data_IF_377123250880
#
_entry.id   IF_377123250880
#
_cell.length_a   1.000
_cell.length_b   1.000
_cell.length_c   1.000
_cell.angle_alpha   90.00
_cell.angle_beta   90.00
_cell.angle_gamma   90.00
#
_symmetry.space_group_name_H-M   'P 1'
#
loop_
_entity.id
_entity.type
_entity.pdbx_description
1 polymer ?
#
# COMPACT_ATOMS: atom_id res chain seq x y z
N UNK A 1 -73.73 28.36 -35.76
CA UNK A 1 -72.63 27.79 -36.09
C UNK A 1 -71.75 28.04 -34.95
N UNK A 2 -71.46 26.60 -34.03
CA UNK A 2 -70.41 27.32 -33.19
C UNK A 2 -68.78 26.18 -33.69
N UNK A 3 -68.12 27.33 -33.84
CA UNK A 3 -66.47 26.91 -33.81
C UNK A 3 -66.51 26.13 -32.68
N UNK A 4 -65.42 24.52 -32.39
CA UNK A 4 -65.23 24.22 -31.50
C UNK A 4 -62.94 24.15 -31.74
N UNK A 5 -62.91 24.91 -30.60
CA UNK A 5 -61.63 24.80 -30.94
C UNK A 5 -60.79 24.08 -29.84
N UNK A 6 -60.14 22.84 -30.77
CA UNK A 6 -59.00 21.55 -29.80
C UNK A 6 -57.95 22.43 -29.62
N UNK A 7 -58.01 22.46 -28.24
CA UNK A 7 -56.69 22.87 -27.32
C UNK A 7 -56.08 21.47 -27.07
N UNK A 8 -54.83 21.45 -28.52
CA UNK A 8 -53.67 20.20 -27.76
C UNK A 8 -52.61 20.26 -27.06
N UNK A 9 -52.77 19.74 -25.64
CA UNK A 9 -51.96 20.20 -24.78
C UNK A 9 -50.47 19.36 -24.91
N UNK A 10 -49.45 19.66 -25.32
CA UNK A 10 -48.27 19.15 -25.03
C UNK A 10 -47.62 19.05 -24.21
N UNK A 11 -47.51 17.71 -23.81
CA UNK A 11 -46.44 16.81 -22.71
C UNK A 11 -45.64 16.75 -22.91
N UNK A 12 -44.46 18.04 -22.57
CA UNK A 12 -42.76 17.87 -22.45
C UNK A 12 -42.36 17.42 -21.33
N UNK A 13 -42.02 15.72 -21.72
CA UNK A 13 -41.95 15.18 -20.87
C UNK A 13 -40.23 15.34 -20.79
N UNK A 14 -39.39 16.14 -18.99
CA UNK A 14 -38.41 16.64 -18.77
C UNK A 14 -37.42 15.49 -18.62
N UNK A 15 -37.02 15.13 -19.46
CA UNK A 15 -35.85 13.57 -19.04
C UNK A 15 -34.76 14.12 -18.21
N UNK A 16 -34.55 14.47 -17.29
CA UNK A 16 -33.24 14.57 -16.27
C UNK A 16 -32.25 13.25 -16.60
N UNK A 17 -31.47 13.82 -17.12
CA UNK A 17 -30.12 12.99 -17.19
C UNK A 17 -29.44 13.24 -16.05
N UNK A 18 -29.85 12.07 -14.88
CA UNK A 18 -28.55 12.18 -13.67
C UNK A 18 -27.42 11.90 -14.50
N UNK A 19 -26.67 12.37 -14.60
CA UNK A 19 -25.25 11.41 -14.66
C UNK A 19 -24.54 11.44 -13.54
N UNK A 20 -25.17 10.27 -13.13
CA UNK A 20 -24.00 10.14 -11.75
C UNK A 20 -22.37 9.82 -12.12
N UNK A 21 -21.87 10.80 -11.40
CA UNK A 21 -20.27 10.67 -12.00
C UNK A 21 -19.66 9.38 -11.22
N UNK A 22 -19.76 7.98 -11.85
CA UNK A 22 -18.81 7.21 -11.47
C UNK A 22 -17.37 7.46 -10.68
N UNK A 23 -17.22 7.96 -9.54
CA UNK A 23 -16.11 8.13 -9.34
C UNK A 23 -14.87 6.99 -8.82
N UNK A 24 -14.25 6.71 -10.27
CA UNK A 24 -13.27 5.22 -10.43
C UNK A 24 -12.41 5.51 -8.86
N UNK A 25 -12.48 5.43 -8.11
CA UNK A 25 -10.91 5.16 -7.11
C UNK A 25 -9.96 4.14 -7.61
N UNK A 26 -8.89 5.14 -7.80
CA UNK A 26 -8.11 4.90 -8.23
C UNK A 26 -6.97 4.52 -7.13
N UNK A 27 -6.02 3.55 -7.73
CA UNK A 27 -5.11 2.88 -7.05
C UNK A 27 -3.86 4.43 -6.69
N UNK A 28 -3.36 4.27 -5.56
CA UNK A 28 -2.05 5.56 -5.10
C UNK A 28 -0.98 4.88 -5.66
N UNK A 29 -0.48 5.37 -7.12
CA UNK A 29 0.52 5.23 -7.52
C UNK A 29 2.18 5.37 -6.64
N UNK A 30 3.12 4.56 -6.80
CA UNK A 30 4.54 5.23 -6.57
C UNK A 30 4.50 6.55 -7.33
N UNK A 31 5.56 7.43 -6.68
CA UNK A 31 5.75 8.48 -7.23
C UNK A 31 7.25 8.94 -6.46
N UNK A 32 8.20 9.02 -7.07
CA UNK A 32 9.57 9.71 -6.72
C UNK A 32 10.50 8.07 -5.97
N UNK A 33 9.80 7.13 -6.02
CA UNK A 33 10.69 5.98 -5.84
C UNK A 33 11.32 5.30 -6.77
N UNK A 34 12.40 4.56 -6.39
CA UNK A 34 13.20 3.94 -7.45
C UNK A 34 13.79 2.55 -7.03
N UNK A 35 12.67 1.95 -7.45
CA UNK A 35 12.74 -0.08 -6.53
C UNK A 35 13.83 -0.71 -7.19
N UNK A 36 15.08 -1.38 -6.62
CA UNK A 36 15.63 -2.59 -6.85
C UNK A 36 15.73 -3.70 -6.45
N UNK A 37 15.57 -4.91 -7.28
CA UNK A 37 15.72 -5.93 -6.85
C UNK A 37 17.27 -6.40 -6.52
N UNK A 38 17.24 -6.90 -5.28
CA UNK A 38 19.16 -7.34 -4.62
C UNK A 38 18.69 -8.81 -4.75
N UNK A 39 17.85 -9.40 -4.55
CA UNK A 39 17.47 -11.06 -4.52
C UNK A 39 16.30 -11.42 -4.20
N UNK A 40 16.64 -12.42 -4.87
CA UNK A 40 15.16 -12.97 -4.80
C UNK A 40 15.41 -14.67 -4.85
N UNK A 41 14.80 -15.69 -3.65
CA UNK A 41 15.00 -17.06 -3.34
C UNK A 41 13.60 -17.75 -3.26
N UNK A 42 13.55 -18.64 -3.63
CA UNK A 42 12.76 -19.73 -2.69
C UNK A 42 13.21 -20.73 -1.58
N UNK A 43 12.34 -20.92 -0.62
CA UNK A 43 12.62 -21.60 0.26
C UNK A 43 11.28 -22.34 0.59
N UNK A 44 12.05 -23.90 1.53
CA UNK A 44 10.68 -24.65 1.42
C UNK A 44 9.99 -25.00 2.44
N UNK A 45 8.57 -25.10 3.12
CA UNK A 45 8.47 -24.84 4.39
C UNK A 45 8.49 -25.04 5.39
N UNK A 46 9.23 -24.43 6.11
CA UNK A 46 10.04 -24.65 7.40
C UNK A 46 9.04 -24.07 8.62
N UNK A 47 10.01 -24.63 10.01
CA UNK A 47 9.53 -24.16 11.14
C UNK A 47 10.57 -24.08 12.15
N UNK A 48 11.05 -22.86 12.76
CA UNK A 48 11.70 -22.33 13.09
C UNK A 48 11.86 -21.45 14.60
N UNK A 49 12.78 -22.00 15.34
CA UNK A 49 12.59 -20.97 17.01
C UNK A 49 13.98 -21.06 17.72
N UNK A 50 14.06 -19.77 17.99
CA UNK A 50 15.67 -19.87 18.41
C UNK A 50 15.31 -19.23 19.67
N UNK A 51 16.37 -19.42 20.78
CA UNK A 51 16.44 -19.47 21.83
C UNK A 51 17.43 -18.49 22.35
N UNK A 52 17.89 -17.56 22.05
CA UNK A 52 19.52 -16.90 22.47
C UNK A 52 19.79 -16.78 23.96
N UNK A 53 20.38 -16.90 24.67
CA UNK A 53 21.33 -16.74 25.82
C UNK A 53 20.48 -15.62 26.89
N UNK A 54 19.89 -14.53 25.80
CA UNK A 54 19.66 -13.07 26.51
C UNK A 54 17.68 -13.35 26.99
N UNK A 55 17.43 -14.61 27.00
CA UNK A 55 16.06 -14.79 27.21
C UNK A 55 15.12 -14.26 26.18
N UNK A 56 15.27 -13.96 24.90
CA UNK A 56 14.94 -13.91 23.85
C UNK A 56 14.28 -15.00 23.12
N UNK A 57 13.10 -14.68 22.56
CA UNK A 57 12.38 -15.83 21.71
C UNK A 57 11.86 -15.30 20.31
N UNK A 58 12.53 -16.39 19.52
CA UNK A 58 12.50 -15.92 17.81
C UNK A 58 11.64 -16.83 17.84
N UNK A 59 10.84 -16.91 16.54
CA UNK A 59 9.73 -17.63 15.94
C UNK A 59 9.47 -17.33 14.30
N UNK A 60 9.84 -18.54 13.72
CA UNK A 60 9.18 -18.13 12.08
C UNK A 60 8.89 -19.30 11.59
N UNK A 61 7.62 -19.68 11.03
CA UNK A 61 6.87 -20.81 10.25
C UNK A 61 6.64 -20.29 9.04
N UNK A 62 6.49 -21.21 7.95
CA UNK A 62 6.04 -21.45 6.47
C UNK A 62 5.82 -22.34 6.61
N UNK A 63 4.06 -22.95 6.28
CA UNK A 63 3.52 -24.09 6.25
C UNK A 63 3.60 -24.36 4.67
N UNK A 64 4.17 -23.84 4.07
CA UNK A 64 3.98 -24.38 2.14
C UNK A 64 5.11 -23.63 1.76
N UNK A 65 6.18 -23.50 0.78
CA UNK A 65 7.14 -23.15 0.06
C UNK A 65 6.94 -21.84 0.00
N UNK A 66 7.78 -20.70 -0.46
CA UNK A 66 7.79 -19.22 0.00
C UNK A 66 8.63 -18.31 -1.10
N UNK A 67 8.45 -17.92 -1.36
CA UNK A 67 10.00 -16.68 -2.19
C UNK A 67 9.65 -15.60 -1.08
N UNK A 68 11.19 -15.57 -0.95
CA UNK A 68 11.87 -13.67 -0.06
C UNK A 68 12.29 -13.31 -1.22
N UNK A 69 11.74 -11.72 -1.16
CA UNK A 69 12.24 -10.82 -2.17
C UNK A 69 12.93 -9.82 -1.09
N UNK A 70 14.43 -9.71 -2.05
CA UNK A 70 14.93 -8.22 -1.24
C UNK A 70 15.03 -7.20 -1.85
N UNK A 71 14.55 -6.39 -1.60
CA UNK A 71 14.50 -5.27 -2.35
C UNK A 71 14.83 -3.81 -1.66
N UNK A 72 15.66 -2.26 -2.85
CA UNK A 72 15.96 -1.53 -2.38
C UNK A 72 14.99 -0.72 -2.65
N UNK A 73 14.38 0.31 -1.79
CA UNK A 73 13.58 1.43 -2.27
C UNK A 73 14.62 3.17 -2.01
N UNK A 74 14.42 3.33 -2.94
CA UNK A 74 15.37 5.16 -3.02
C UNK A 74 13.99 5.96 -3.07
N UNK A 75 14.06 7.14 -2.28
CA UNK A 75 13.18 7.81 -2.45
C UNK A 75 13.52 9.39 -2.16
N UNK A 76 13.18 9.89 -3.64
CA UNK A 76 12.97 11.19 -3.29
C UNK A 76 12.36 11.76 -2.53
N UNK A 77 12.68 13.63 -2.49
CA UNK A 77 12.01 14.38 -1.50
C UNK A 77 11.32 14.18 -1.65
N UNK A 78 10.03 14.29 -0.90
CA UNK A 78 8.67 13.53 -1.35
C UNK A 78 7.81 12.64 -1.91
N UNK A 79 8.58 11.39 -2.15
CA UNK A 79 8.71 10.11 -2.53
C UNK A 79 7.65 9.15 -1.89
N UNK A 80 6.95 8.78 -2.64
CA UNK A 80 5.87 8.07 -1.53
C UNK A 80 5.86 6.30 -2.59
N UNK A 81 5.62 5.41 -1.69
CA UNK A 81 5.09 4.11 -2.09
C UNK A 81 3.75 3.97 -3.18
N UNK A 82 3.38 4.89 -2.24
CA UNK A 82 1.65 4.41 -2.83
C UNK A 82 1.04 3.44 -1.91
N UNK A 83 -0.32 3.59 -1.13
CA UNK A 83 -1.54 2.26 -0.67
C UNK A 83 -1.03 1.07 -1.16
N UNK A 84 -0.37 0.37 -0.29
CA UNK A 84 -0.20 -1.04 -1.15
C UNK A 84 -0.36 -2.04 0.13
N UNK A 85 -0.35 -3.28 0.04
CA UNK A 85 -0.80 -4.40 0.72
C UNK A 85 -0.15 -5.27 0.30
N UNK A 86 0.91 -6.37 0.92
CA UNK A 86 1.53 -8.00 1.09
C UNK A 86 1.10 -9.16 1.38
N UNK A 87 1.15 -10.05 0.78
CA UNK A 87 0.75 -11.26 0.89
C UNK A 87 0.76 -12.02 2.49
N UNK A 88 2.15 -11.75 2.81
CA UNK A 88 2.95 -11.92 4.07
C UNK A 88 3.62 -11.08 4.57
N UNK A 89 3.80 -10.54 6.06
CA UNK A 89 4.64 -9.97 6.92
C UNK A 89 5.76 -9.61 6.05
N UNK A 90 6.21 -8.33 5.86
CA UNK A 90 7.53 -7.24 5.77
C UNK A 90 8.12 -7.21 6.86
N UNK A 91 9.65 -7.47 6.43
CA UNK A 91 10.49 -6.49 7.41
C UNK A 91 11.35 -5.47 6.56
N UNK A 92 11.03 -4.52 6.93
CA UNK A 92 11.85 -3.08 6.57
C UNK A 92 12.94 -2.69 7.22
N UNK A 93 14.07 -2.45 6.94
CA UNK A 93 14.81 -1.39 7.66
C UNK A 93 15.22 -0.09 6.73
N UNK A 94 15.15 1.14 7.08
CA UNK A 94 15.47 2.46 7.24
C UNK A 94 17.26 2.29 6.68
N UNK A 95 17.89 1.86 5.37
CA UNK A 95 19.25 2.29 5.52
C UNK A 95 19.76 3.29 5.36
N UNK A 96 19.51 4.87 4.83
CA UNK A 96 19.96 5.81 4.57
C UNK A 96 18.59 6.77 4.78
N UNK A 97 18.91 8.28 5.77
CA UNK A 97 17.76 9.22 5.56
C UNK A 97 16.73 8.81 6.66
N UNK A 98 15.53 9.42 6.34
CA UNK A 98 14.28 9.45 7.30
C UNK A 98 13.34 9.00 6.47
N UNK A 99 12.30 7.77 6.72
CA UNK A 99 10.91 7.65 6.45
C UNK A 99 9.90 7.27 7.40
N UNK A 100 8.71 7.69 6.74
CA UNK A 100 7.49 8.27 7.61
C UNK A 100 6.54 6.87 6.54
N UNK A 101 6.22 6.18 7.98
CA UNK A 101 5.45 5.00 7.46
C UNK A 101 4.30 5.15 7.94
N UNK A 102 2.88 4.74 7.38
CA UNK A 102 1.03 4.70 7.49
C UNK A 102 0.43 3.69 7.33
N UNK A 103 0.17 2.68 8.46
CA UNK A 103 -0.55 1.70 8.36
C UNK A 103 -2.02 2.35 7.61
N UNK A 104 -2.89 1.19 6.63
CA UNK A 104 -3.84 1.39 6.31
C UNK A 104 -5.03 0.91 7.14
N UNK A 105 -4.94 0.44 7.74
CA UNK A 105 -5.90 0.01 8.70
C UNK A 105 -6.21 1.19 10.41
N UNK A 106 -4.94 1.85 10.50
CA UNK A 106 -4.96 2.82 11.50
C UNK A 106 -6.47 4.11 11.20
N UNK A 107 -7.27 4.06 11.99
CA UNK A 107 -7.74 5.19 11.86
C UNK A 107 -7.54 6.69 12.43
N UNK A 108 -6.73 6.66 13.33
CA UNK A 108 -6.11 7.90 13.43
C UNK A 108 -4.81 8.51 12.43
N UNK A 109 -4.73 7.76 11.51
CA UNK A 109 -3.44 8.12 10.42
C UNK A 109 -2.17 8.71 11.16
N UNK A 110 -1.65 7.32 12.13
CA UNK A 110 -0.16 8.17 12.62
C UNK A 110 0.84 7.85 12.39
N UNK A 111 1.39 9.25 12.17
CA UNK A 111 3.02 8.81 11.13
C UNK A 111 3.57 7.91 12.10
N UNK A 112 4.51 6.84 11.60
CA UNK A 112 5.66 6.81 12.43
C UNK A 112 7.12 6.76 11.45
N UNK A 113 7.73 7.53 12.24
CA UNK A 113 9.03 8.20 11.55
C UNK A 113 10.38 7.02 12.07
N UNK A 114 10.84 7.44 11.48
CA UNK A 114 12.15 5.93 11.47
C UNK A 114 13.38 6.18 10.82
N UNK A 115 14.60 6.37 11.49
CA UNK A 115 15.40 6.83 10.81
C UNK A 115 16.73 5.36 10.72
N UNK A 116 18.11 5.74 9.96
CA UNK A 116 18.66 5.27 9.41
C UNK A 116 18.96 4.15 10.82
N UNK A 117 18.98 2.96 10.16
CA UNK A 117 19.27 1.44 11.50
C UNK A 117 18.03 1.13 12.11
N UNK A 118 16.84 1.83 12.36
CA UNK A 118 15.51 1.28 12.93
C UNK A 118 14.78 0.36 11.59
N UNK A 119 13.97 -0.43 11.94
CA UNK A 119 12.90 -1.26 11.42
C UNK A 119 11.42 -1.18 11.67
N UNK A 120 10.91 -1.39 10.93
CA UNK A 120 9.13 -1.40 10.88
C UNK A 120 9.13 -2.98 10.22
N UNK A 121 8.00 -3.45 10.85
CA UNK A 121 7.45 -4.91 10.39
C UNK A 121 6.24 -4.66 9.80
N UNK A 122 5.88 -4.53 8.47
CA UNK A 122 4.27 -4.67 8.19
C UNK A 122 3.82 -6.17 8.24
N UNK A 123 2.77 -5.70 8.61
CA UNK A 123 1.80 -6.94 8.42
C UNK A 123 1.35 -7.84 7.59
N UNK A 124 1.39 -6.82 6.13
CA UNK A 124 0.62 -7.37 5.07
C UNK A 124 -1.02 -6.80 5.26
N UNK A 125 -1.14 -5.93 5.87
CA UNK A 125 -2.55 -5.50 5.75
C UNK A 125 -2.37 -4.21 4.80
N UNK A 126 -1.64 -3.66 4.75
CA UNK A 126 -1.24 -2.47 3.80
C UNK A 126 -0.77 -1.09 4.59
N UNK A 127 -0.03 -0.49 3.91
CA UNK A 127 0.47 0.61 4.63
C UNK A 127 1.25 1.64 3.74
N UNK A 128 1.70 2.65 4.14
CA UNK A 128 2.74 3.47 3.02
C UNK A 128 3.45 4.19 3.50
N UNK A 129 4.53 3.94 2.82
CA UNK A 129 5.87 4.82 3.10
C UNK A 129 6.05 6.06 2.19
N UNK A 130 6.85 6.87 3.19
CA UNK A 130 6.84 8.40 2.62
C UNK A 130 7.98 8.85 2.83
N UNK A 131 8.54 10.06 1.81
CA UNK A 131 9.97 10.75 2.40
C UNK A 131 9.62 11.81 2.59
N UNK A 132 9.26 12.44 4.06
CA UNK A 132 8.77 13.35 4.18
C UNK A 132 10.08 14.36 4.49
N UNK A 133 11.20 14.25 3.83
CA UNK A 133 12.04 15.05 4.13
C UNK A 133 12.56 15.61 3.13
N UNK A 134 13.29 16.52 3.19
CA UNK A 134 14.67 17.53 2.06
C UNK A 134 15.16 16.75 1.18
N UNK A 135 15.53 15.59 2.00
CA UNK A 135 16.86 14.33 1.55
C UNK A 135 16.46 13.58 0.94
N UNK A 136 17.20 12.70 -0.30
CA UNK A 136 17.22 11.20 -0.43
C UNK A 136 17.29 10.61 0.38
N UNK A 137 16.10 9.20 0.75
CA UNK A 137 15.76 8.04 1.81
C UNK A 137 16.20 7.44 0.93
N UNK A 138 16.46 6.27 1.74
CA UNK A 138 16.50 4.27 1.61
C UNK A 138 16.11 3.43 2.44
N UNK A 139 15.34 2.51 2.05
CA UNK A 139 14.98 1.35 2.65
C UNK A 139 15.52 0.47 2.28
N UNK A 140 15.45 -0.96 2.79
CA UNK A 140 15.68 -2.58 2.44
C UNK A 140 14.58 -3.57 2.60
N UNK A 141 13.66 -3.93 2.11
CA UNK A 141 12.49 -4.54 2.48
C UNK A 141 13.00 -6.00 1.92
N UNK A 142 12.46 -7.09 3.08
CA UNK A 142 12.69 -8.02 2.79
C UNK A 142 11.05 -9.02 3.20
N UNK A 143 10.48 -9.09 1.69
CA UNK A 143 9.23 -9.13 1.44
C UNK A 143 8.79 -11.06 1.59
N UNK A 144 8.02 -11.31 1.76
CA UNK A 144 7.65 -12.78 1.87
C UNK A 144 6.36 -12.67 1.09
N UNK A 145 6.30 -13.87 0.15
CA UNK A 145 5.14 -14.45 -0.96
C UNK A 145 4.86 -15.45 -1.10
N UNK A 146 3.68 -16.15 -1.40
CA UNK A 146 3.59 -17.04 -1.82
C UNK A 146 4.79 -17.63 -3.76
N UNK A 147 4.88 -18.58 -3.26
CA UNK A 147 6.09 -19.18 -4.76
C UNK A 147 5.31 -18.61 -6.23
N UNK A 148 6.03 -17.76 -6.77
CA UNK A 148 5.73 -17.42 -8.27
C UNK A 148 4.43 -16.13 -7.92
N UNK A 149 3.59 -15.73 -6.77
CA UNK A 149 2.62 -14.65 -6.87
C UNK A 149 3.36 -13.36 -7.00
N UNK A 150 2.48 -12.74 -7.09
CA UNK A 150 2.88 -11.42 -7.20
C UNK A 150 2.75 -10.98 -4.85
N UNK A 151 3.75 -10.54 -4.90
CA UNK A 151 4.34 -9.45 -3.62
C UNK A 151 4.04 -8.29 -3.22
N UNK A 152 3.07 -7.55 -4.03
CA UNK A 152 2.54 -6.60 -3.97
C UNK A 152 1.14 -6.63 -4.17
N UNK A 153 0.22 -5.82 -3.42
CA UNK A 153 -1.34 -5.44 -4.21
C UNK A 153 -1.27 -3.63 -4.27
N UNK A 154 -1.73 -3.11 -4.63
CA UNK A 154 -2.32 -2.16 -4.52
C UNK A 154 -3.55 -1.63 -4.16
N UNK A 155 -3.53 -0.80 -3.18
CA UNK A 155 -4.68 -0.66 -2.44
C UNK A 155 -5.40 0.88 -3.13
N UNK A 156 -6.98 0.94 -3.05
CA UNK A 156 -7.70 2.19 -3.35
C UNK A 156 -6.90 3.65 -2.76
N UNK A 157 -6.99 4.88 -3.55
CA UNK A 157 -6.48 5.83 -2.75
C UNK A 157 -7.45 7.06 -3.26
N UNK A 158 -7.52 8.07 -2.02
CA UNK A 158 -7.11 8.47 -0.84
C UNK A 158 -7.46 7.42 0.22
N UNK A 159 -6.89 7.13 1.32
CA UNK A 159 -6.84 6.15 1.99
C UNK A 159 -7.86 6.81 3.05
N UNK A 160 -9.31 6.37 3.37
CA UNK A 160 -10.51 7.11 3.93
C UNK A 160 -9.63 7.63 5.73
N UNK A 161 -8.64 6.94 6.34
CA UNK A 161 -8.61 7.41 7.49
C UNK A 161 -7.47 8.83 7.29
N UNK A 162 -6.36 8.80 6.20
CA UNK A 162 -5.12 9.35 5.84
C UNK A 162 -5.65 10.54 4.83
N UNK A 163 -6.20 10.32 3.56
CA UNK A 163 -6.78 11.67 3.31
C UNK A 163 -5.75 11.31 1.48
N UNK A 164 -4.96 10.93 1.65
CA UNK A 164 -3.94 11.12 0.83
C UNK A 164 -3.46 9.65 0.19
#
# INVERSE_FOLDING_TARGET
>A
MRSTRSITAALIASVMLIAGAVAVALASPAQGVTPQLLARGTFDAFKVASYPDNGGLFKAEAKAPIDVVVRQHTYLAGGSTGWHAHPYPVLITVKEGTLTFYDANDPSCTPLRLSAGQGYVDSGRGHLVRNETGATAVDISVIMAPVGAPFRTELVAPNPYCGF
#
